data_IF_266128536825
#
_entry.id   IF_266128536825
#
_cell.length_a   1.000
_cell.length_b   1.000
_cell.length_c   1.000
_cell.angle_alpha   90.00
_cell.angle_beta   90.00
_cell.angle_gamma   90.00
#
_symmetry.space_group_name_H-M   'P 1'
#
loop_
_entity.id
_entity.type
_entity.pdbx_description
1 polymer ?
#
# COMPACT_ATOMS: atom_id res chain seq x y z
N UNK A 1 19.19 -0.96 -15.20
CA UNK A 1 18.19 0.23 -15.61
C UNK A 1 17.91 -0.91 -16.89
N UNK A 2 17.04 -1.35 -17.04
CA UNK A 2 15.97 -1.54 -17.97
C UNK A 2 15.04 -0.90 -18.99
N UNK A 3 14.47 -0.76 -19.92
CA UNK A 3 13.48 0.23 -20.56
C UNK A 3 13.18 -0.63 -21.49
N UNK A 4 11.42 -0.75 -22.29
CA UNK A 4 11.08 -1.05 -23.10
C UNK A 4 10.23 0.13 -24.10
N UNK A 5 9.84 -0.07 -25.22
CA UNK A 5 8.95 0.18 -25.92
C UNK A 5 7.93 -0.21 -25.51
N UNK A 6 6.89 1.26 -25.78
CA UNK A 6 5.11 1.13 -25.41
C UNK A 6 4.72 2.37 -26.31
N UNK A 7 4.32 1.44 -27.11
CA UNK A 7 4.00 2.09 -28.56
C UNK A 7 5.12 2.69 -29.03
N UNK A 8 4.95 3.73 -29.73
CA UNK A 8 6.44 4.41 -30.26
C UNK A 8 7.16 5.10 -29.56
N UNK A 9 7.28 5.15 -27.77
CA UNK A 9 7.85 6.16 -26.98
C UNK A 9 8.24 5.17 -25.66
N UNK A 10 10.19 5.19 -25.62
CA UNK A 10 11.26 4.42 -24.86
C UNK A 10 10.45 4.57 -23.63
N UNK A 11 10.32 3.56 -22.57
CA UNK A 11 10.16 4.14 -21.54
C UNK A 11 11.33 3.47 -20.92
N UNK A 12 12.09 3.61 -19.63
CA UNK A 12 12.73 3.47 -18.90
C UNK A 12 11.76 2.39 -17.85
N UNK A 13 12.39 1.71 -17.06
CA UNK A 13 12.05 0.87 -16.31
C UNK A 13 12.85 0.46 -15.51
N UNK A 14 12.19 0.49 -13.70
CA UNK A 14 13.82 -0.13 -12.87
C UNK A 14 13.52 -1.86 -12.97
N UNK A 15 14.16 -2.49 -12.87
CA UNK A 15 14.66 -3.94 -12.44
C UNK A 15 13.35 -4.46 -11.79
N UNK A 16 13.08 -3.59 -10.47
CA UNK A 16 11.95 -3.82 -9.84
C UNK A 16 10.65 -4.10 -10.55
N UNK A 17 10.58 -3.26 -11.59
CA UNK A 17 9.31 -3.00 -12.70
C UNK A 17 9.28 -4.01 -13.28
N UNK A 18 10.22 -4.45 -13.95
CA UNK A 18 10.20 -5.65 -15.19
C UNK A 18 9.91 -7.08 -14.00
N UNK A 19 10.28 -7.18 -12.76
CA UNK A 19 10.27 -8.64 -11.92
C UNK A 19 9.05 -8.27 -11.71
N UNK A 20 7.94 -7.41 -11.65
CA UNK A 20 6.82 -6.84 -10.63
C UNK A 20 6.05 -7.10 -12.34
N UNK A 21 6.23 -7.04 -13.31
CA UNK A 21 5.59 -6.72 -14.88
C UNK A 21 5.64 -8.97 -14.87
N UNK A 22 6.78 -9.37 -14.95
CA UNK A 22 7.30 -10.99 -15.51
C UNK A 22 6.11 -11.85 -13.89
N UNK A 23 6.04 -11.21 -12.87
CA UNK A 23 5.18 -11.90 -11.96
C UNK A 23 4.14 -11.74 -11.71
N UNK A 24 3.40 -10.67 -12.65
CA UNK A 24 1.93 -10.62 -12.51
C UNK A 24 1.88 -11.67 -13.91
N UNK A 25 2.70 -11.45 -15.26
CA UNK A 25 2.01 -12.36 -15.92
C UNK A 25 2.16 -14.07 -15.92
N UNK A 26 3.09 -14.48 -14.80
CA UNK A 26 2.85 -15.55 -14.06
C UNK A 26 1.43 -15.82 -13.10
N UNK A 27 0.93 -15.30 -12.49
CA UNK A 27 0.10 -14.65 -11.97
C UNK A 27 -1.07 -14.96 -12.61
N UNK A 28 -1.40 -14.38 -14.01
CA UNK A 28 -2.36 -14.47 -15.18
C UNK A 28 -2.48 -16.00 -15.74
N UNK A 29 -1.41 -15.95 -15.93
CA UNK A 29 -0.98 -17.68 -15.81
C UNK A 29 -1.20 -18.81 -14.96
N UNK A 30 -1.68 -18.62 -13.97
CA UNK A 30 -1.90 -19.30 -12.63
C UNK A 30 -0.90 -19.82 -12.32
N UNK A 31 0.17 -19.97 -12.30
CA UNK A 31 1.85 -20.02 -11.83
C UNK A 31 2.01 -19.59 -10.85
N UNK A 32 0.99 -19.36 -9.48
CA UNK A 32 1.30 -18.74 -8.58
C UNK A 32 2.73 -18.57 -7.97
N UNK A 33 3.68 -19.52 -7.69
CA UNK A 33 4.82 -20.06 -7.42
C UNK A 33 5.85 -19.49 -8.30
N UNK A 34 5.97 -19.37 -9.32
CA UNK A 34 6.86 -18.54 -10.12
C UNK A 34 6.59 -16.88 -9.97
N UNK A 35 5.50 -16.58 -9.84
CA UNK A 35 4.71 -15.36 -9.57
C UNK A 35 5.50 -14.85 -8.26
N UNK A 36 5.74 -15.74 -7.33
CA UNK A 36 6.24 -14.72 -5.76
C UNK A 36 7.18 -15.18 -5.94
N UNK A 37 7.85 -15.92 -6.41
CA UNK A 37 9.61 -16.03 -6.64
C UNK A 37 10.00 -14.41 -7.58
N UNK A 38 9.02 -14.24 -8.42
CA UNK A 38 9.52 -12.56 -9.48
C UNK A 38 9.34 -11.87 -8.39
N UNK A 39 8.07 -11.55 -7.34
CA UNK A 39 7.76 -10.64 -6.39
C UNK A 39 8.68 -10.45 -5.37
N UNK A 40 8.97 -11.37 -4.70
CA UNK A 40 10.24 -11.48 -4.02
C UNK A 40 11.56 -11.14 -4.19
N UNK A 41 11.78 -11.34 -5.91
CA UNK A 41 13.07 -10.91 -6.50
C UNK A 41 13.20 -9.07 -6.78
N UNK A 42 11.70 -8.77 -6.95
CA UNK A 42 11.32 -7.49 -7.13
C UNK A 42 12.12 -6.22 -5.67
N UNK A 43 11.54 -7.03 -4.59
CA UNK A 43 12.01 -6.02 -4.00
C UNK A 43 13.24 -6.61 -2.87
N UNK A 44 14.05 -6.71 -3.92
CA UNK A 44 15.33 -6.91 -3.43
C UNK A 44 16.32 -6.65 -4.94
N UNK A 45 15.56 -6.19 -5.65
CA UNK A 45 16.03 -5.87 -7.33
C UNK A 45 16.38 -4.22 -6.94
N UNK A 46 16.94 -3.29 -7.93
CA UNK A 46 17.24 -2.13 -8.13
C UNK A 46 15.57 -1.48 -8.78
N UNK A 47 15.28 0.20 -7.92
CA UNK A 47 14.52 0.12 -7.90
C UNK A 47 14.22 1.64 -8.55
N UNK A 48 13.11 2.44 -8.79
CA UNK A 48 13.49 3.93 -9.40
C UNK A 48 13.68 4.79 -8.39
N UNK A 49 14.00 4.43 -6.99
CA UNK A 49 13.87 5.66 -6.38
C UNK A 49 15.04 6.29 -6.12
N UNK A 50 15.65 6.76 -5.23
CA UNK A 50 17.15 7.30 -4.99
C UNK A 50 18.12 6.74 -4.92
N UNK A 51 19.41 7.13 -5.45
CA UNK A 51 20.39 6.39 -5.15
C UNK A 51 21.42 7.59 -4.44
N UNK A 52 21.25 6.93 -3.36
CA UNK A 52 22.04 7.88 -2.19
C UNK A 52 23.39 7.13 -2.22
N UNK A 53 23.46 6.23 -2.50
CA UNK A 53 25.28 5.27 -2.41
C UNK A 53 25.62 5.31 -3.92
N UNK A 54 26.41 5.93 -4.93
CA UNK A 54 26.86 5.19 -5.80
C UNK A 54 26.94 3.65 -6.08
N UNK A 55 27.93 3.48 -5.10
CA UNK A 55 27.92 1.50 -5.22
C UNK A 55 26.85 0.75 -5.10
N UNK A 56 25.83 0.97 -4.47
CA UNK A 56 24.62 0.66 -4.08
C UNK A 56 23.57 0.65 -5.16
N UNK A 57 22.85 -0.26 -5.38
CA UNK A 57 21.34 -0.17 -5.93
C UNK A 57 20.60 1.17 -6.04
N UNK A 58 19.65 1.53 -6.98
CA UNK A 58 18.93 2.35 -6.42
C UNK A 58 17.61 2.05 -5.17
N UNK A 59 17.02 2.84 -4.18
CA UNK A 59 16.11 2.29 -3.66
C UNK A 59 14.93 2.39 -4.35
N UNK A 60 13.82 1.27 -4.01
CA UNK A 60 12.94 0.83 -4.10
C UNK A 60 11.59 2.10 -3.65
N UNK A 61 10.87 2.46 -4.70
CA UNK A 61 9.49 3.52 -4.08
C UNK A 61 8.66 2.70 -3.23
N UNK A 62 8.26 3.36 -2.79
CA UNK A 62 6.85 3.28 -1.83
C UNK A 62 5.97 2.14 -2.89
N UNK A 63 5.38 2.84 -4.14
CA UNK A 63 4.93 2.67 -4.51
C UNK A 63 5.49 0.82 -5.30
N UNK A 64 6.69 0.45 -5.49
CA UNK A 64 7.27 -0.52 -6.10
C UNK A 64 7.00 -1.84 -5.06
N UNK A 65 7.40 -1.02 -4.00
CA UNK A 65 6.85 -2.09 -2.61
C UNK A 65 6.04 -2.31 -2.59
N UNK A 66 5.14 -1.65 -2.33
CA UNK A 66 3.25 -1.83 -1.82
C UNK A 66 2.89 -2.70 -3.60
N UNK A 67 3.09 -2.66 -4.63
CA UNK A 67 2.72 -2.95 -6.04
C UNK A 67 3.29 -4.81 -5.09
N UNK A 68 4.81 -4.98 -5.42
CA UNK A 68 5.06 -6.36 -4.51
C UNK A 68 4.61 -7.14 -3.73
N UNK A 69 4.45 -6.48 -2.62
CA UNK A 69 3.67 -7.23 -1.14
C UNK A 69 2.15 -7.17 -1.66
N UNK A 70 1.68 -6.42 -2.24
CA UNK A 70 0.11 -6.54 -2.59
C UNK A 70 0.16 -7.94 -3.51
N UNK A 71 0.51 -8.28 -4.90
CA UNK A 71 0.71 -9.15 -5.20
C UNK A 71 1.35 -10.55 -4.86
N UNK A 72 2.53 -10.39 -3.79
CA UNK A 72 2.44 -11.57 -3.20
C UNK A 72 1.40 -12.31 -2.19
N UNK A 73 0.52 -10.86 -1.07
CA UNK A 73 -0.92 -11.24 -0.69
C UNK A 73 -1.53 -11.65 -1.23
N UNK A 74 -1.99 -11.87 -2.57
CA UNK A 74 -2.90 -12.40 -4.14
C UNK A 74 -2.21 -13.70 -4.15
N UNK A 75 -0.73 -13.76 -4.51
CA UNK A 75 -0.39 -15.08 -4.72
C UNK A 75 -0.82 -16.02 -3.54
N UNK A 76 -0.08 -15.31 -2.12
CA UNK A 76 -0.20 -16.47 -1.10
C UNK A 76 -1.70 -16.82 -1.18
N UNK A 77 -2.71 -15.99 -0.92
CA UNK A 77 -4.37 -15.87 -1.45
C UNK A 77 -4.93 -17.42 -1.79
N UNK A 78 -4.47 -17.28 -3.10
CA UNK A 78 -4.71 -18.20 -4.22
C UNK A 78 -3.68 -19.46 -3.86
N UNK A 79 -3.53 -19.76 -3.10
CA UNK A 79 -2.78 -20.52 -2.55
C UNK A 79 -2.97 -21.60 -1.40
N UNK A 80 -3.73 -20.67 -0.70
CA UNK A 80 -4.09 -20.67 0.34
C UNK A 80 -3.20 -20.74 1.17
N UNK A 81 -2.33 -19.98 1.66
CA UNK A 81 -1.21 -20.14 2.65
C UNK A 81 -1.78 -18.45 3.16
N UNK A 82 -2.78 -18.69 4.06
CA UNK A 82 -3.29 -17.44 5.06
C UNK A 82 -2.36 -17.01 5.82
N UNK A 83 -1.36 -17.39 6.20
CA UNK A 83 -0.51 -16.57 7.54
C UNK A 83 0.54 -15.88 6.56
N UNK A 84 1.28 -16.14 5.34
CA UNK A 84 2.29 -15.35 4.29
C UNK A 84 1.18 -14.36 3.43
N UNK A 85 -0.03 -14.63 3.53
CA UNK A 85 -1.44 -13.72 2.85
C UNK A 85 -1.30 -12.45 3.61
N UNK A 86 -1.26 -12.61 4.92
CA UNK A 86 -1.71 -11.59 6.04
C UNK A 86 -0.82 -11.16 6.22
N UNK A 87 0.79 -11.68 6.47
CA UNK A 87 1.82 -11.26 6.56
C UNK A 87 2.44 -10.21 5.24
N UNK A 88 2.34 -10.33 4.00
CA UNK A 88 2.17 -9.63 2.72
C UNK A 88 1.25 -8.56 2.76
N UNK A 89 -0.14 -8.56 3.25
CA UNK A 89 -0.94 -7.26 3.77
C UNK A 89 -0.63 -6.45 4.07
N UNK A 90 -0.06 -6.98 5.44
CA UNK A 90 0.35 -6.02 6.36
C UNK A 90 1.65 -4.98 6.00
N UNK A 91 2.61 -5.91 5.65
CA UNK A 91 3.44 -5.50 4.47
C UNK A 91 3.15 -4.36 3.42
N UNK A 92 2.33 -4.45 2.89
CA UNK A 92 1.31 -3.46 1.60
C UNK A 92 1.14 -2.57 2.97
N UNK A 93 0.27 -2.45 3.78
CA UNK A 93 0.30 -1.08 4.72
C UNK A 93 1.75 -0.45 5.18
N UNK A 94 2.25 -0.93 5.80
CA UNK A 94 3.47 -1.05 6.38
C UNK A 94 4.23 0.20 4.92
N UNK A 95 4.00 -0.29 3.97
CA UNK A 95 4.91 0.34 2.71
C UNK A 95 3.95 1.89 2.75
N UNK A 96 3.00 1.80 2.99
CA UNK A 96 2.44 3.31 3.07
C UNK A 96 1.14 2.78 2.21
N UNK A 97 0.75 1.88 1.75
CA UNK A 97 -0.38 1.70 0.60
C UNK A 97 -2.03 2.06 1.80
N UNK A 98 -2.62 3.02 1.24
CA UNK A 98 -4.04 3.23 1.55
C UNK A 98 -3.65 4.54 2.97
N UNK A 99 -2.75 5.23 2.81
CA UNK A 99 -2.46 6.07 3.86
C UNK A 99 -2.57 7.38 3.26
N UNK A 100 -3.61 7.66 4.56
CA UNK A 100 -4.09 9.00 4.09
C UNK A 100 -3.57 10.25 4.70
N UNK A 101 -2.30 9.94 5.42
CA UNK A 101 -1.24 10.64 5.73
C UNK A 101 -0.33 11.12 4.18
N UNK A 102 -0.29 10.22 3.79
CA UNK A 102 0.83 10.20 2.58
C UNK A 102 0.52 10.86 1.56
N UNK A 103 -1.39 9.96 0.72
CA UNK A 103 -1.96 10.84 -0.01
C UNK A 103 -3.00 10.94 -0.22
N UNK A 104 -3.41 11.54 1.27
CA UNK A 104 -4.99 12.05 1.17
C UNK A 104 -5.83 11.25 1.50
N UNK A 105 -7.10 11.69 2.19
CA UNK A 105 -8.13 10.54 3.03
C UNK A 105 -8.66 10.34 1.48
N UNK A 106 -9.55 10.91 0.45
CA UNK A 106 -10.32 10.54 -0.42
C UNK A 106 -9.32 9.42 -0.84
N UNK A 107 -8.05 9.40 -1.53
CA UNK A 107 -7.26 8.55 -2.29
C UNK A 107 -6.89 7.44 -1.36
N UNK A 108 -6.86 7.16 -0.11
CA UNK A 108 -7.24 5.94 1.15
C UNK A 108 -8.54 5.80 0.84
N UNK A 109 -9.15 6.24 1.61
CA UNK A 109 -10.59 5.73 1.07
C UNK A 109 -10.77 4.68 -0.51
N UNK A 110 -10.77 5.28 -1.25
CA UNK A 110 -10.44 4.30 -2.81
C UNK A 110 -9.79 3.32 -2.59
N UNK A 111 -8.53 3.57 -1.68
CA UNK A 111 -7.23 2.29 -1.99
C UNK A 111 -8.14 1.35 -1.28
N UNK A 112 -8.98 1.22 -0.14
CA UNK A 112 -9.54 0.43 0.86
C UNK A 112 -10.38 -0.02 0.01
N UNK A 113 -11.42 1.00 -0.70
CA UNK A 113 -12.78 0.04 -1.79
C UNK A 113 -11.95 -0.65 -2.61
N UNK A 114 -11.66 -0.71 -3.02
CA UNK A 114 -10.83 -1.33 -4.22
C UNK A 114 -10.15 -2.74 -3.65
N UNK A 115 -9.62 -2.60 -2.14
CA UNK A 115 -8.86 -3.65 -1.38
C UNK A 115 -10.10 -4.59 -0.88
N UNK A 116 -11.15 -3.94 -0.54
CA UNK A 116 -12.39 -5.09 -0.13
C UNK A 116 -13.07 -5.38 -1.47
N UNK A 117 -13.00 -5.13 -2.55
CA UNK A 117 -13.63 -5.39 -3.72
C UNK A 117 -12.79 -6.40 -4.68
N UNK A 118 -11.38 -6.37 -4.65
CA UNK A 118 -10.58 -7.18 -5.23
C UNK A 118 -11.24 -8.58 -5.36
N UNK A 119 -11.16 -9.16 -6.40
CA UNK A 119 -11.90 -10.92 -6.24
C UNK A 119 -10.50 -11.46 -5.73
N UNK A 120 -9.29 -11.59 -5.93
CA UNK A 120 -8.43 -12.12 -5.44
C UNK A 120 -7.98 -12.59 -3.67
N UNK A 121 -8.44 -11.37 -3.21
CA UNK A 121 -9.24 -11.61 -1.17
C UNK A 121 -9.94 -12.18 -1.07
N UNK A 122 -11.29 -12.47 -2.16
CA UNK A 122 -12.19 -12.77 -1.55
C UNK A 122 -12.63 -13.99 -0.51
N UNK A 123 -11.40 -15.11 -0.45
CA UNK A 123 -11.42 -16.43 0.49
C UNK A 123 -11.08 -15.47 1.85
N UNK A 124 -9.77 -14.51 1.82
CA UNK A 124 -8.81 -13.54 2.30
C UNK A 124 -10.11 -13.13 3.61
N UNK A 125 -10.59 -12.39 3.12
CA UNK A 125 -11.98 -11.54 3.20
C UNK A 125 -13.25 -12.41 4.49
N UNK A 126 -12.83 -13.65 4.50
CA UNK A 126 -13.55 -14.69 5.10
C UNK A 126 -13.00 -14.66 6.44
N UNK A 127 -11.50 -14.21 7.01
CA UNK A 127 -10.80 -15.04 7.89
C UNK A 127 -10.89 -13.50 9.14
N UNK A 128 -11.01 -13.83 10.27
CA UNK A 128 -11.39 -12.27 11.16
C UNK A 128 -10.04 -11.49 11.04
N UNK A 129 -9.11 -11.92 10.83
CA UNK A 129 -7.74 -11.39 10.91
C UNK A 129 -7.50 -10.23 9.47
N UNK A 130 -8.61 -10.28 8.76
CA UNK A 130 -8.88 -8.77 7.59
C UNK A 130 -9.34 -7.94 8.43
N UNK A 131 -10.62 -8.10 9.24
CA UNK A 131 -11.21 -6.88 9.45
C UNK A 131 -10.03 -6.25 10.77
N UNK A 132 -9.55 -7.30 11.60
CA UNK A 132 -8.55 -6.86 12.77
C UNK A 132 -7.07 -5.68 11.73
N UNK A 133 -6.41 -6.19 10.50
CA UNK A 133 -5.35 -5.85 9.80
C UNK A 133 -6.48 -4.60 9.33
N UNK A 134 -7.51 -4.45 8.97
CA UNK A 134 -8.13 -3.46 8.10
C UNK A 134 -8.22 -2.31 9.20
N UNK A 135 -8.91 -2.59 10.02
CA UNK A 135 -9.11 -1.55 11.46
C UNK A 135 -8.21 -0.97 11.95
N UNK A 136 -7.26 -1.94 12.11
CA UNK A 136 -5.82 -1.13 12.40
C UNK A 136 -4.83 -0.18 11.60
N UNK A 137 -5.13 -0.61 10.51
CA UNK A 137 -4.52 0.62 9.81
C UNK A 137 -5.76 1.73 9.07
N UNK A 138 -6.73 1.93 9.30
CA UNK A 138 -7.97 2.94 9.20
C UNK A 138 -8.02 3.77 10.20
N UNK A 139 -7.74 3.09 11.67
CA UNK A 139 -7.47 4.18 12.59
C UNK A 139 -6.24 4.91 12.38
N UNK A 140 -4.82 4.28 12.13
CA UNK A 140 -3.93 4.83 11.44
C UNK A 140 -4.22 6.46 10.35
N UNK A 141 -4.41 6.19 9.64
CA UNK A 141 -4.79 6.68 8.26
C UNK A 141 -5.92 7.80 8.83
N UNK A 142 -7.02 7.51 9.90
CA UNK A 142 -8.19 8.27 10.70
C UNK A 142 -7.44 9.76 11.58
N UNK A 143 -6.10 9.32 12.30
CA UNK A 143 -5.68 10.27 12.83
C UNK A 143 -5.63 11.76 12.28
N UNK A 144 -5.00 11.70 10.91
CA UNK A 144 -4.80 12.82 10.37
C UNK A 144 -6.23 13.44 10.35
N UNK A 145 -7.17 12.90 10.37
CA UNK A 145 -8.67 13.67 10.19
C UNK A 145 -9.38 13.87 11.55
N UNK A 146 -8.58 13.65 12.15
CA UNK A 146 -8.80 13.78 13.85
C UNK A 146 -8.09 15.60 14.17
N UNK A 147 -6.79 15.51 13.56
CA UNK A 147 -6.07 16.42 13.55
C UNK A 147 -6.31 17.56 12.62
N UNK A 148 -7.05 17.25 11.68
CA UNK A 148 -7.60 18.20 11.01
C UNK A 148 -9.48 18.29 11.18
N UNK A 149 -9.84 18.06 11.91
CA UNK A 149 -11.14 18.40 12.76
C UNK A 149 -10.85 19.68 13.27
N UNK A 150 -11.63 20.99 12.75
CA UNK A 150 -11.39 22.19 13.54
C UNK A 150 -11.83 22.05 14.87
N UNK A 151 -12.74 21.42 15.39
CA UNK A 151 -12.62 21.31 16.83
C UNK A 151 -11.60 20.47 17.59
N UNK A 152 -10.73 19.89 17.31
CA UNK A 152 -9.63 19.71 17.71
C UNK A 152 -8.55 20.25 17.63
N UNK A 153 -8.65 21.37 16.71
CA UNK A 153 -7.34 22.16 15.99
C UNK A 153 -7.55 23.17 17.50
N UNK A 154 -5.93 24.29 17.72
CA UNK A 154 -5.89 24.91 18.70
C UNK A 154 -6.34 25.89 18.35
N UNK A 155 -6.88 26.73 17.38
CA UNK A 155 -8.62 27.31 17.44
C UNK A 155 -9.38 27.23 17.53
N UNK A 156 -9.63 25.96 16.86
CA UNK A 156 -11.48 25.39 17.38
C UNK A 156 -11.50 25.17 19.28
N UNK A 157 -10.56 24.75 19.87
CA UNK A 157 -10.01 24.67 21.35
C UNK A 157 -10.20 25.75 22.17
N UNK A 158 -9.92 27.00 21.41
CA UNK A 158 -10.05 28.29 21.99
C UNK A 158 -11.13 29.18 21.69
N UNK A 159 -11.75 28.61 20.24
CA UNK A 159 -13.27 29.19 19.94
C UNK A 159 -14.31 28.61 21.30
N UNK A 160 -13.73 27.40 21.64
CA UNK A 160 -14.94 26.28 22.47
C UNK A 160 -14.73 27.13 23.73
N UNK A 161 -13.83 27.43 24.68
CA UNK A 161 -13.46 27.97 25.62
C UNK A 161 -14.03 29.47 25.65
N UNK A 162 -13.88 29.81 24.77
CA UNK A 162 -14.57 31.46 24.57
C UNK A 162 -15.81 31.54 24.80
N UNK A 163 -16.70 30.33 23.72
CA UNK A 163 -18.20 30.21 24.10
C UNK A 163 -18.53 29.60 25.44
N UNK A 164 -17.80 29.15 26.29
CA UNK A 164 -18.10 28.49 27.20
C UNK A 164 -18.36 29.66 28.72
N UNK A 165 -16.99 30.88 28.50
CA UNK A 165 -17.03 31.99 29.36
C UNK A 165 -18.05 32.59 29.09
N UNK A 166 -18.49 32.96 27.60
CA UNK A 166 -19.82 33.96 27.59
C UNK A 166 -21.18 32.86 27.93
N UNK A 167 -21.28 32.27 28.36
CA UNK A 167 -22.24 31.42 29.16
C UNK A 167 -22.25 31.27 30.95
N UNK A 168 -21.28 31.74 31.07
CA UNK A 168 -21.11 32.00 32.59
C UNK A 168 -20.89 33.54 32.95
N UNK A 169 -21.28 34.25 32.16
CA UNK A 169 -21.70 35.86 32.46
C UNK A 169 -23.23 36.53 32.36
#
# INVERSE_FOLDING_TARGET
MGGKLVGDTWVNTSDCEDFIEAGCAKFQASDYQSAITFFEKALTAEGAGTKRDRTKPAELTMGEKQSAYYNLTACHAKMENWDLAFASLELTFQSGYANGRLYGLGRAARDYELLEQDLDFENLRKDERWNTILTKYRVKGSELAFQLDPSNSSVGKAVELMSKRKKNT
#
